data_IF_153914764845
#
_entry.id   IF_153914764845
#
_cell.length_a   1.000
_cell.length_b   1.000
_cell.length_c   1.000
_cell.angle_alpha   90.00
_cell.angle_beta   90.00
_cell.angle_gamma   90.00
#
_symmetry.space_group_name_H-M   'P 1'
#
loop_
_entity.id
_entity.type
_entity.pdbx_description
1 polymer ?
#
# COMPACT_ATOMS: atom_id res chain seq x y z
N UNK A 1 -37.60 -24.34 -10.73
CA UNK A 1 -36.61 -24.43 -10.46
C UNK A 1 -36.20 -22.74 -10.14
N UNK A 2 -36.97 -22.19 -9.21
CA UNK A 2 -36.53 -20.29 -9.12
C UNK A 2 -36.05 -19.34 -8.67
N UNK A 3 -34.60 -19.24 -9.35
CA UNK A 3 -33.45 -18.36 -9.17
C UNK A 3 -34.36 -17.39 -7.73
N UNK A 4 -34.11 -16.94 -7.03
CA UNK A 4 -34.51 -16.14 -6.23
C UNK A 4 -33.36 -14.90 -6.12
N UNK A 5 -33.89 -14.18 -7.52
CA UNK A 5 -32.80 -13.40 -8.23
C UNK A 5 -32.81 -11.69 -7.58
N UNK A 6 -32.79 -11.60 -6.43
CA UNK A 6 -32.64 -10.13 -5.34
C UNK A 6 -31.40 -10.50 -5.03
N UNK A 7 -30.03 -9.82 -5.47
CA UNK A 7 -29.69 -9.90 -4.81
C UNK A 7 -29.46 -8.54 -3.25
N UNK A 8 -29.16 -8.90 -2.34
CA UNK A 8 -29.29 -8.80 -1.12
C UNK A 8 -28.81 -7.31 -1.19
N UNK A 9 -29.04 -5.83 -1.32
CA UNK A 9 -28.49 -4.67 -1.06
C UNK A 9 -27.36 -4.24 -0.70
N UNK A 10 -27.65 -4.97 1.03
CA UNK A 10 -26.40 -4.80 2.21
C UNK A 10 -25.18 -5.43 2.00
N UNK A 11 -25.23 -7.08 1.24
CA UNK A 11 -24.01 -7.89 0.27
C UNK A 11 -23.48 -7.08 -0.18
N UNK A 12 -24.69 -6.82 -1.64
CA UNK A 12 -23.44 -5.96 -2.67
C UNK A 12 -22.66 -4.54 -2.35
N UNK A 13 -23.23 -3.82 -1.17
CA UNK A 13 -22.89 -2.72 -0.70
C UNK A 13 -21.86 -3.34 0.27
N UNK A 14 -21.40 -4.30 0.77
CA UNK A 14 -20.28 -4.55 1.32
C UNK A 14 -19.34 -5.08 0.51
N UNK A 15 -19.37 -6.15 -0.47
CA UNK A 15 -18.78 -6.25 -2.02
C UNK A 15 -18.18 -5.45 -2.36
N UNK A 16 -18.96 -4.21 -2.53
CA UNK A 16 -18.18 -2.81 -3.23
C UNK A 16 -17.74 -2.08 -2.62
N UNK A 17 -18.16 -2.35 -1.27
CA UNK A 17 -16.99 -1.58 -0.44
C UNK A 17 -15.85 -2.32 0.51
N UNK A 18 -15.73 -3.39 -0.16
CA UNK A 18 -14.66 -4.34 -0.23
C UNK A 18 -13.64 -4.40 -1.15
N UNK A 19 -13.99 -4.63 -2.24
CA UNK A 19 -13.44 -4.01 -3.65
C UNK A 19 -13.10 -3.06 -3.49
N UNK A 20 -13.48 -1.59 -3.20
CA UNK A 20 -12.76 -0.12 -2.53
C UNK A 20 -11.47 -0.43 -2.14
N UNK A 21 -11.85 -1.08 -0.77
CA UNK A 21 -11.13 -1.06 0.03
C UNK A 21 -9.46 -1.98 -0.43
N UNK A 22 -10.00 -3.13 -1.30
CA UNK A 22 -8.67 -3.60 -1.95
C UNK A 22 -8.07 -3.40 -3.16
N UNK A 23 -8.90 -2.41 -3.97
CA UNK A 23 -8.10 -1.94 -5.40
C UNK A 23 -8.00 -0.90 -5.46
N UNK A 24 -8.87 0.36 -4.34
CA UNK A 24 -8.41 1.67 -4.02
C UNK A 24 -6.93 2.25 -3.80
N UNK A 25 -6.50 1.65 -2.72
CA UNK A 25 -5.22 1.85 -2.47
C UNK A 25 -4.07 1.61 -3.57
N UNK A 26 -4.18 0.58 -4.30
CA UNK A 26 -3.15 0.25 -5.38
C UNK A 26 -3.42 1.21 -6.49
N UNK A 27 -5.03 1.79 -6.24
CA UNK A 27 -5.17 2.75 -7.85
C UNK A 27 -4.49 3.93 -7.71
N UNK A 28 -5.06 4.26 -6.25
CA UNK A 28 -4.30 5.89 -5.89
C UNK A 28 -2.64 5.69 -5.73
N UNK A 29 -1.94 4.82 -5.35
CA UNK A 29 -0.75 4.42 -5.29
C UNK A 29 -0.08 4.86 -6.80
N UNK A 30 -0.97 4.44 -7.91
CA UNK A 30 -0.13 3.89 -9.37
C UNK A 30 -0.73 5.76 -9.66
N UNK A 31 -1.84 6.19 -9.47
CA UNK A 31 -2.12 7.81 -9.98
C UNK A 31 -1.16 8.36 -9.25
N UNK A 32 -1.37 8.50 -8.03
CA UNK A 32 0.10 9.11 -7.56
C UNK A 32 1.53 8.92 -8.07
N UNK A 33 1.86 7.80 -8.36
CA UNK A 33 2.94 7.55 -9.15
C UNK A 33 3.39 7.83 -10.47
N UNK A 34 2.35 8.49 -11.04
CA UNK A 34 1.79 9.24 -12.54
C UNK A 34 2.50 10.20 -12.34
N UNK A 35 1.81 11.29 -11.66
CA UNK A 35 1.82 12.50 -11.41
C UNK A 35 3.11 12.96 -10.70
N UNK A 36 4.06 12.02 -9.81
CA UNK A 36 5.05 12.20 -9.29
C UNK A 36 6.22 12.05 -9.66
N UNK A 37 6.56 10.62 -10.67
CA UNK A 37 7.33 10.15 -11.56
C UNK A 37 7.97 11.28 -11.81
N UNK A 38 7.76 12.34 -13.05
CA UNK A 38 8.35 12.81 -13.89
C UNK A 38 9.06 14.49 -12.72
N UNK A 39 8.71 14.37 -11.87
CA UNK A 39 8.83 15.71 -10.99
C UNK A 39 10.37 15.13 -10.46
N UNK A 40 10.46 13.57 -10.26
CA UNK A 40 11.60 13.23 -9.25
C UNK A 40 12.29 13.10 -10.54
N UNK A 41 11.99 12.17 -11.72
CA UNK A 41 12.80 12.07 -12.11
C UNK A 41 13.63 13.02 -13.29
N UNK A 42 13.65 14.38 -13.00
CA UNK A 42 14.09 15.40 -13.64
C UNK A 42 15.54 15.29 -13.24
N UNK A 43 16.24 16.12 -14.29
CA UNK A 43 17.97 16.27 -14.22
C UNK A 43 17.98 17.02 -12.91
N UNK A 44 17.13 18.09 -12.47
CA UNK A 44 17.17 18.68 -10.99
C UNK A 44 17.12 18.21 -10.11
N UNK A 45 16.45 17.51 -9.91
CA UNK A 45 16.20 16.93 -8.95
C UNK A 45 17.49 15.74 -8.52
N UNK A 46 18.00 15.14 -10.09
CA UNK A 46 19.12 14.25 -9.71
C UNK A 46 20.30 15.62 -8.83
N UNK A 47 20.77 16.84 -10.10
CA UNK A 47 21.19 17.68 -9.09
C UNK A 47 21.96 17.87 -7.77
N UNK A 48 20.29 18.46 -7.04
CA UNK A 48 19.99 18.10 -6.23
C UNK A 48 20.76 17.57 -4.67
N UNK A 49 20.05 16.03 -5.59
CA UNK A 49 20.58 14.96 -5.02
C UNK A 49 21.85 15.26 -4.62
N UNK A 50 23.05 15.11 -5.86
CA UNK A 50 23.80 15.00 -5.84
C UNK A 50 24.69 16.24 -4.99
N UNK A 51 24.45 17.38 -5.19
CA UNK A 51 25.10 18.20 -4.06
C UNK A 51 24.79 18.04 -2.93
N UNK A 52 23.50 17.26 -2.11
CA UNK A 52 23.16 16.66 -1.14
C UNK A 52 24.21 15.85 -0.41
N UNK A 53 24.66 14.90 -1.31
CA UNK A 53 25.08 13.81 -1.40
C UNK A 53 26.71 14.32 -0.96
N UNK A 54 27.12 15.73 -1.61
CA UNK A 54 28.60 15.56 -2.04
C UNK A 54 28.95 16.83 -0.76
N UNK A 55 27.59 17.18 0.58
CA UNK A 55 28.29 18.45 1.53
C UNK A 55 28.03 17.45 2.48
N UNK A 56 27.10 16.71 2.39
CA UNK A 56 27.38 14.98 3.74
C UNK A 56 28.31 14.45 3.49
N UNK A 57 29.03 14.17 2.40
CA UNK A 57 30.62 13.49 2.19
C UNK A 57 32.05 14.84 2.28
N UNK A 58 31.57 16.05 2.48
CA UNK A 58 32.26 17.09 2.91
C UNK A 58 32.51 17.01 4.69
N UNK A 59 31.10 16.73 5.22
CA UNK A 59 30.57 16.54 6.83
C UNK A 59 31.10 15.76 7.10
N UNK A 60 31.29 14.56 6.49
CA UNK A 60 32.15 13.55 7.15
C UNK A 60 33.36 13.09 7.10
N UNK A 61 34.27 12.58 8.43
CA UNK A 61 35.14 12.15 8.36
C UNK A 61 35.67 13.57 9.30
N UNK A 62 34.91 14.69 9.46
CA UNK A 62 35.77 15.80 10.58
C UNK A 62 36.14 15.45 11.98
N UNK A 63 36.37 14.22 12.66
CA UNK A 63 36.58 14.29 13.66
C UNK A 63 35.27 13.89 14.70
N UNK A 64 34.08 14.63 14.52
CA UNK A 64 33.24 15.12 15.60
C UNK A 64 32.44 13.80 15.79
N UNK A 65 31.76 13.99 17.49
CA UNK A 65 31.44 12.77 18.14
C UNK A 65 30.27 12.05 16.75
N UNK A 66 29.59 12.98 16.01
CA UNK A 66 28.52 12.72 15.41
C UNK A 66 28.82 12.28 14.18
N UNK A 67 28.99 11.05 13.24
CA UNK A 67 29.92 10.43 11.91
C UNK A 67 28.66 10.90 10.79
N UNK A 68 28.24 11.66 10.05
CA UNK A 68 26.99 11.44 9.56
C UNK A 68 27.78 10.64 8.43
N UNK A 69 26.90 9.58 8.33
CA UNK A 69 26.64 8.74 6.67
C UNK A 69 26.23 9.20 5.67
N UNK A 70 27.09 9.16 4.54
CA UNK A 70 26.73 9.45 3.09
C UNK A 70 25.66 8.55 2.70
N UNK A 71 24.92 8.85 2.21
CA UNK A 71 23.53 7.85 1.25
C UNK A 71 24.27 6.98 1.11
N UNK A 72 23.72 5.82 0.53
CA UNK A 72 24.35 4.74 -0.33
C UNK A 72 24.08 5.02 -1.84
N UNK A 73 23.07 5.10 -1.81
CA UNK A 73 22.40 5.63 -3.26
C UNK A 73 22.69 6.17 -4.10
N UNK A 74 23.13 6.32 -5.44
CA UNK A 74 23.76 7.21 -6.52
C UNK A 74 22.04 7.99 -6.71
N UNK A 75 21.17 7.16 -6.89
CA UNK A 75 19.73 8.01 -7.51
C UNK A 75 19.18 8.44 -5.79
N UNK A 76 18.55 9.47 -6.36
CA UNK A 76 17.16 9.53 -5.54
C UNK A 76 16.25 8.53 -4.91
N UNK A 77 16.56 7.53 -3.45
CA UNK A 77 15.74 6.75 -2.81
C UNK A 77 14.01 6.55 -3.67
N UNK A 78 13.42 8.33 -3.41
CA UNK A 78 12.08 8.44 -3.70
C UNK A 78 12.19 7.90 -5.27
N UNK A 79 12.85 7.80 -6.28
CA UNK A 79 13.31 7.70 -7.79
C UNK A 79 12.86 6.06 -7.46
N UNK A 80 13.84 5.37 -7.05
CA UNK A 80 13.93 3.97 -6.94
C UNK A 80 13.05 3.21 -6.18
N UNK A 81 12.63 4.12 -5.29
CA UNK A 81 10.84 2.96 -4.43
C UNK A 81 10.25 3.32 -5.58
N UNK A 82 9.61 4.87 -6.07
CA UNK A 82 8.60 4.66 -7.48
C UNK A 82 9.02 3.80 -8.73
N UNK A 83 9.95 3.84 -9.12
CA UNK A 83 10.67 3.14 -10.25
C UNK A 83 10.46 1.02 -10.06
N UNK A 84 11.07 1.13 -8.65
CA UNK A 84 11.50 -0.37 -8.55
C UNK A 84 10.90 -1.00 -8.36
N UNK A 85 9.85 -0.46 -6.59
CA UNK A 85 9.17 -0.97 -5.72
C UNK A 85 8.04 -1.03 -5.73
N UNK A 86 7.47 -0.44 -6.61
CA UNK A 86 5.99 -0.19 -6.76
C UNK A 86 5.19 -1.73 -6.85
N UNK A 87 5.25 -2.50 -7.58
CA UNK A 87 4.77 -3.74 -7.55
C UNK A 87 4.82 -4.91 -6.47
N UNK A 88 6.02 -4.51 -5.79
CA UNK A 88 6.16 -5.18 -4.21
C UNK A 88 5.24 -4.57 -3.16
N UNK A 89 5.18 -2.69 -3.37
CA UNK A 89 3.69 -2.46 -2.71
C UNK A 89 2.50 -3.29 -2.67
N UNK A 90 2.25 -3.11 -4.17
CA UNK A 90 0.83 -3.77 -4.82
C UNK A 90 0.68 -4.98 -3.85
N UNK A 91 1.90 -6.28 -4.64
CA UNK A 91 1.58 -7.57 -3.81
C UNK A 91 1.34 -7.38 -2.38
N UNK A 92 2.81 -6.80 -1.99
CA UNK A 92 1.86 -6.52 -0.44
C UNK A 92 0.80 -6.62 0.08
N UNK A 93 0.01 -4.69 -0.06
CA UNK A 93 -1.21 -4.67 0.10
C UNK A 93 -2.18 -5.44 -0.14
N UNK A 94 -2.24 -6.44 -1.49
CA UNK A 94 -3.30 -7.23 -2.03
C UNK A 94 -3.29 -8.41 -0.69
N UNK A 95 -1.76 -9.07 -0.84
CA UNK A 95 -1.84 -10.10 0.60
C UNK A 95 -2.54 -9.78 1.72
N UNK A 96 -1.93 -8.58 2.04
CA UNK A 96 -2.09 -8.21 3.40
C UNK A 96 -4.13 -7.76 3.16
N UNK A 97 -4.90 -7.41 2.82
CA UNK A 97 -6.65 -6.83 2.35
C UNK A 97 -6.80 -8.41 1.85
N UNK A 98 -6.22 -9.28 1.23
CA UNK A 98 -6.91 -10.82 1.25
C UNK A 98 -7.07 -11.64 2.33
N UNK A 99 -5.91 -11.93 2.95
CA UNK A 99 -5.78 -12.04 4.16
C UNK A 99 -6.63 -11.83 5.63
N UNK A 100 -6.32 -10.76 5.71
CA UNK A 100 -7.31 -9.68 6.68
C UNK A 100 -8.86 -10.33 6.62
N UNK A 101 -9.01 -9.92 5.21
CA UNK A 101 -10.68 -9.96 4.38
C UNK A 101 -11.20 -11.17 4.66
N UNK A 102 -10.29 -12.15 3.96
CA UNK A 102 -10.52 -13.59 4.17
C UNK A 102 -10.59 -14.03 5.64
N UNK A 103 -10.10 -13.71 6.48
CA UNK A 103 -9.89 -13.98 8.04
C UNK A 103 -11.62 -13.31 8.34
N UNK A 104 -11.61 -12.20 8.40
CA UNK A 104 -12.74 -11.75 8.92
C UNK A 104 -14.27 -11.89 8.12
N UNK A 105 -14.20 -12.53 6.73
CA UNK A 105 -15.36 -13.09 6.38
C UNK A 105 -15.80 -14.09 6.95
N UNK A 106 -14.71 -15.07 7.14
CA UNK A 106 -14.32 -16.72 8.03
C UNK A 106 -15.00 -15.78 9.42
N UNK A 107 -14.70 -15.07 10.58
CA UNK A 107 -15.38 -14.91 11.50
C UNK A 107 -16.62 -14.62 11.27
N UNK A 108 -16.99 -13.34 10.49
CA UNK A 108 -18.67 -13.01 10.44
C UNK A 108 -19.18 -14.32 10.06
N UNK A 109 -18.89 -15.22 9.15
CA UNK A 109 -19.90 -16.42 8.50
C UNK A 109 -20.10 -17.21 9.67
N UNK A 110 -19.01 -17.10 10.76
CA UNK A 110 -19.15 -18.36 11.71
C UNK A 110 -20.11 -17.38 12.71
N UNK A 111 -19.84 -16.51 13.12
CA UNK A 111 -20.78 -15.69 14.01
C UNK A 111 -22.60 -15.79 13.79
N UNK A 112 -22.42 -15.81 12.31
CA UNK A 112 -24.35 -15.71 11.90
C UNK A 112 -24.72 -16.46 12.20
N UNK A 113 -23.95 -17.86 11.80
CA UNK A 113 -24.04 -19.51 11.82
C UNK A 113 -24.62 -19.55 13.48
N UNK A 114 -23.80 -19.06 14.03
CA UNK A 114 -24.08 -19.29 15.64
C UNK A 114 -25.24 -18.73 16.38
N UNK A 115 -25.42 -17.24 15.79
CA UNK A 115 -26.70 -16.80 16.62
C UNK A 115 -27.88 -17.35 15.72
N UNK A 116 -28.51 -17.74 14.51
CA UNK A 116 -29.39 -18.76 14.08
C UNK A 116 -29.76 -19.27 14.76
N UNK A 117 -28.86 -20.87 15.03
CA UNK A 117 -28.71 -22.03 15.78
C UNK A 117 -29.48 -22.21 16.99
N UNK A 118 -28.95 -20.83 17.82
CA UNK A 118 -29.43 -20.42 19.20
C UNK A 118 -31.00 -19.68 18.98
N UNK A 119 -31.13 -19.18 18.55
CA UNK A 119 -32.66 -19.03 17.77
C UNK A 119 -34.08 -20.20 17.97
N UNK A 120 -32.80 -21.08 17.29
CA UNK A 120 -34.10 -22.14 16.62
C UNK A 120 -34.29 -23.11 17.89
N UNK A 121 -33.73 -22.85 19.09
CA UNK A 121 -33.88 -23.80 20.23
C UNK A 121 -34.32 -23.09 21.82
N UNK A 122 -34.74 -22.28 21.37
CA UNK A 122 -35.66 -21.41 22.60
C UNK A 122 -37.17 -21.95 22.28
#
# INVERSE_FOLDING_TARGET
MRWPGRLDPVAVAAVVVWLGMVLGPPLALLEWRERRLPTVSSAESQAGWDEFRDDMRRQSGRGGPVQRKVPKSAELPELVWLRDHIALAVIAWMTLAGVLGGFLVMVFLGAVRQGTAGHRRG
#
